data_IF_645848038940
#
_entry.id   IF_645848038940
#
_cell.length_a   1.000
_cell.length_b   1.000
_cell.length_c   1.000
_cell.angle_alpha   90.00
_cell.angle_beta   90.00
_cell.angle_gamma   90.00
#
_symmetry.space_group_name_H-M   'P 1'
#
loop_
_entity.id
_entity.type
_entity.pdbx_description
1 polymer ?
#
# COMPACT_ATOMS: atom_id res chain seq x y z
N UNK A 1 1.78 29.92 18.58
CA UNK A 1 0.83 29.07 20.14
C UNK A 1 1.02 27.43 20.10
N UNK A 2 1.91 26.88 20.75
CA UNK A 2 1.94 25.56 21.06
C UNK A 2 2.02 24.16 19.40
N UNK A 3 3.50 23.68 19.56
CA UNK A 3 3.42 22.37 19.53
C UNK A 3 2.46 21.50 20.27
N UNK A 4 1.38 20.49 20.18
CA UNK A 4 1.76 19.43 21.08
C UNK A 4 0.96 18.37 19.85
N UNK A 5 1.53 16.94 19.38
CA UNK A 5 0.88 16.25 19.59
C UNK A 5 0.20 15.29 18.45
N UNK A 6 1.02 15.42 17.33
CA UNK A 6 0.61 14.96 15.77
C UNK A 6 0.90 13.22 16.06
N UNK A 7 0.26 12.51 16.51
CA UNK A 7 -0.11 11.24 16.48
C UNK A 7 -1.58 10.68 16.76
N UNK A 8 -1.81 10.00 15.62
CA UNK A 8 -3.34 9.33 15.58
C UNK A 8 -4.36 9.66 15.23
N UNK A 9 -4.73 11.29 16.05
CA UNK A 9 -5.88 11.83 16.42
C UNK A 9 -6.07 13.36 15.71
N UNK A 10 -5.90 13.36 14.31
CA UNK A 10 -6.35 14.51 13.94
C UNK A 10 -7.75 13.94 12.94
N UNK A 11 -8.17 14.98 13.53
CA UNK A 11 -10.15 14.78 13.61
C UNK A 11 -10.58 14.14 12.12
N UNK A 12 -9.25 14.63 10.85
CA UNK A 12 -9.76 14.54 9.57
C UNK A 12 -9.35 13.03 9.44
N UNK A 13 -8.40 12.13 10.02
CA UNK A 13 -7.96 10.97 9.88
C UNK A 13 -8.82 9.93 10.86
N UNK A 14 -9.64 10.42 11.64
CA UNK A 14 -10.52 9.37 12.37
C UNK A 14 -11.94 9.75 11.45
N UNK A 15 -11.94 10.79 10.97
CA UNK A 15 -13.82 10.88 10.18
C UNK A 15 -12.90 10.00 8.60
N UNK A 16 -11.36 10.14 7.88
CA UNK A 16 -11.81 9.52 7.06
C UNK A 16 -11.73 8.03 7.23
N UNK A 17 -10.93 7.29 8.21
CA UNK A 17 -11.30 5.46 8.95
C UNK A 17 -13.01 5.80 8.98
N UNK A 18 -13.62 6.44 9.73
CA UNK A 18 -14.60 5.82 10.16
C UNK A 18 -16.01 5.88 9.12
N UNK A 19 -15.73 6.66 8.05
CA UNK A 19 -16.17 6.68 7.00
C UNK A 19 -15.90 5.42 5.84
N UNK A 20 -14.96 4.76 5.97
CA UNK A 20 -14.41 3.54 5.07
C UNK A 20 -14.95 2.53 5.97
N UNK A 21 -14.41 2.46 6.91
CA UNK A 21 -15.19 1.41 8.01
C UNK A 21 -16.98 1.52 7.60
N UNK A 22 -17.58 2.30 7.46
CA UNK A 22 -19.00 2.14 7.20
C UNK A 22 -19.32 2.25 5.83
N UNK A 23 -18.65 1.96 4.84
CA UNK A 23 -19.00 2.22 3.12
C UNK A 23 -19.00 3.25 2.64
N UNK A 24 -19.17 4.31 3.34
CA UNK A 24 -19.65 5.74 2.67
C UNK A 24 -18.68 6.56 2.12
N UNK A 25 -17.57 5.84 1.08
CA UNK A 25 -16.44 6.69 0.45
C UNK A 25 -17.07 7.73 -0.19
N UNK A 26 -18.60 7.32 -0.97
CA UNK A 26 -18.65 8.96 -1.78
C UNK A 26 -18.95 10.07 -0.80
N UNK A 27 -19.26 9.76 0.19
CA UNK A 27 -19.80 11.26 1.53
C UNK A 27 -18.09 11.31 1.84
N UNK A 28 -17.06 10.25 1.82
CA UNK A 28 -16.25 10.73 2.26
C UNK A 28 -14.95 11.81 1.47
N UNK A 29 -15.29 11.15 0.21
CA UNK A 29 -14.70 11.71 -1.19
C UNK A 29 -14.79 13.29 -1.01
N UNK A 30 -16.19 13.66 -1.03
CA UNK A 30 -16.49 15.09 -1.13
C UNK A 30 -15.96 15.90 0.35
N UNK A 31 -15.76 15.45 1.52
CA UNK A 31 -15.30 16.29 2.75
C UNK A 31 -13.94 16.33 2.33
N UNK A 32 -13.53 15.38 1.71
CA UNK A 32 -12.10 15.27 1.75
C UNK A 32 -11.23 16.31 0.88
N UNK A 33 -11.88 16.57 -0.33
CA UNK A 33 -12.29 17.58 -1.43
C UNK A 33 -12.09 18.82 -0.51
N UNK A 34 -12.88 18.96 0.10
CA UNK A 34 -12.57 20.32 0.55
C UNK A 34 -12.38 20.57 1.76
N UNK A 35 -11.63 19.70 2.70
CA UNK A 35 -10.53 19.66 3.44
C UNK A 35 -9.30 20.11 2.67
N UNK A 36 -9.04 18.62 1.58
CA UNK A 36 -7.46 19.19 1.24
C UNK A 36 -7.76 20.97 0.63
N UNK A 37 -8.76 21.11 -0.36
CA UNK A 37 -8.45 23.14 -0.69
C UNK A 37 -8.61 23.99 0.44
N UNK A 38 -9.21 23.54 1.82
CA UNK A 38 -8.88 24.48 3.12
C UNK A 38 -7.56 24.62 3.56
N UNK A 39 -6.80 23.17 3.30
CA UNK A 39 -5.55 23.22 4.01
C UNK A 39 -4.36 23.42 2.59
N UNK A 40 -4.88 23.29 1.55
CA UNK A 40 -3.69 23.95 0.61
C UNK A 40 -4.22 25.64 0.41
N UNK A 41 -5.07 26.35 1.02
CA UNK A 41 -5.19 27.53 1.16
C UNK A 41 -4.83 28.23 2.14
N UNK A 42 -4.89 27.71 3.14
CA UNK A 42 -4.01 27.81 4.78
C UNK A 42 -2.48 27.73 4.78
N UNK A 43 -2.24 26.40 4.29
CA UNK A 43 -0.92 26.09 4.78
C UNK A 43 0.39 25.76 3.26
N UNK A 44 -0.41 25.90 2.00
CA UNK A 44 0.64 25.46 0.99
C UNK A 44 0.26 24.04 0.63
N UNK A 45 0.42 23.65 -0.60
CA UNK A 45 0.70 22.20 -1.22
C UNK A 45 1.62 21.45 -0.51
N UNK A 46 2.88 22.42 -0.21
CA UNK A 46 3.88 21.00 0.77
C UNK A 46 3.82 21.14 1.95
N UNK A 47 2.36 21.50 2.83
CA UNK A 47 2.52 21.40 3.96
C UNK A 47 2.29 20.03 4.70
N UNK A 48 2.96 19.51 6.11
CA UNK A 48 2.55 18.10 5.65
C UNK A 48 0.77 17.56 5.98
N UNK A 49 0.04 18.57 6.50
CA UNK A 49 -0.94 18.16 6.82
C UNK A 49 -1.59 18.42 5.41
N UNK A 50 -1.59 18.97 4.49
CA UNK A 50 -1.74 18.89 3.05
C UNK A 50 -1.63 17.70 2.50
N UNK A 51 -0.27 17.09 2.67
CA UNK A 51 0.16 16.22 1.70
C UNK A 51 -0.52 15.07 2.71
N UNK A 52 -1.01 15.04 4.12
CA UNK A 52 -1.63 13.88 4.67
C UNK A 52 -3.44 13.68 4.15
N UNK A 53 -4.04 14.91 3.48
CA UNK A 53 -5.18 15.11 3.04
C UNK A 53 -5.00 14.34 1.90
N UNK A 54 -4.09 14.81 0.77
CA UNK A 54 -3.91 14.13 -0.49
C UNK A 54 -3.84 12.73 -0.52
N UNK A 55 -3.20 12.36 0.54
CA UNK A 55 -2.84 10.44 0.89
C UNK A 55 -4.32 10.30 1.40
N UNK A 56 -5.11 10.64 2.10
CA UNK A 56 -6.65 9.81 2.26
C UNK A 56 -7.62 10.43 1.22
N UNK A 57 -7.44 11.05 0.62
CA UNK A 57 -8.09 11.01 -0.61
C UNK A 57 -8.14 10.15 -1.37
N UNK A 58 -6.81 9.72 -1.74
CA UNK A 58 -5.94 8.82 -2.52
C UNK A 58 -6.66 7.36 -2.49
N UNK A 59 -6.53 7.59 -1.06
CA UNK A 59 -6.90 6.05 -0.22
C UNK A 59 -8.55 5.85 -0.86
N UNK A 60 -9.30 6.86 -0.36
CA UNK A 60 -10.78 6.97 -0.94
C UNK A 60 -11.28 6.52 -2.13
N UNK A 61 -10.08 7.08 -3.04
CA UNK A 61 -10.18 7.19 -4.34
C UNK A 61 -10.38 5.33 -4.84
N UNK A 62 -9.05 4.53 -3.90
CA UNK A 62 -8.90 3.40 -4.39
C UNK A 62 -9.90 2.92 -3.60
N UNK A 63 -10.99 3.04 -2.70
CA UNK A 63 -11.79 2.22 -2.06
C UNK A 63 -13.05 2.15 -2.70
N UNK A 64 -12.76 3.15 -3.78
CA UNK A 64 -14.15 4.01 -4.82
C UNK A 64 -14.24 3.03 -6.45
N UNK A 65 -13.45 2.36 -6.11
CA UNK A 65 -12.24 1.75 -7.77
C UNK A 65 -12.10 3.00 -8.78
N UNK A 66 -11.52 4.06 -7.99
CA UNK A 66 -11.14 5.74 -8.71
C UNK A 66 -9.89 5.02 -8.57
N UNK A 67 -9.31 4.02 -9.50
CA UNK A 67 -7.80 4.01 -9.38
C UNK A 67 -6.46 4.84 -10.16
N UNK A 68 -6.94 5.39 -11.22
CA UNK A 68 -6.44 6.31 -11.78
C UNK A 68 -6.21 7.69 -11.26
N UNK A 69 -7.39 8.26 -10.49
CA UNK A 69 -7.62 9.48 -9.43
C UNK A 69 -6.61 9.25 -8.23
N UNK A 70 -6.51 8.23 -8.14
CA UNK A 70 -5.50 7.59 -6.87
C UNK A 70 -4.25 7.71 -6.83
N UNK A 71 -4.02 7.08 -8.10
CA UNK A 71 -2.60 6.99 -8.85
C UNK A 71 -2.21 8.27 -8.62
N UNK A 72 -2.93 9.44 -9.47
CA UNK A 72 -2.25 10.66 -9.85
C UNK A 72 -2.06 11.24 -8.70
N UNK A 73 -2.44 11.31 -7.24
CA UNK A 73 -2.60 11.93 -6.07
C UNK A 73 -1.15 11.50 -5.43
N UNK A 74 -1.35 10.19 -5.29
CA UNK A 74 -0.70 9.21 -5.10
C UNK A 74 1.06 9.32 -5.34
N UNK A 75 1.10 9.63 -6.71
CA UNK A 75 3.02 10.37 -6.80
C UNK A 75 3.16 10.94 -6.49
N UNK A 76 2.09 12.39 -6.91
CA UNK A 76 2.29 14.08 -5.58
C UNK A 76 3.08 13.22 -4.62
N UNK A 77 1.88 12.79 -3.52
CA UNK A 77 2.21 12.22 -2.29
C UNK A 77 3.59 12.37 -1.86
N UNK A 78 4.14 11.08 -2.80
CA UNK A 78 5.36 10.30 -3.15
C UNK A 78 6.61 11.62 -3.17
N UNK A 79 6.89 12.28 -4.39
CA UNK A 79 7.45 12.98 -4.71
C UNK A 79 7.62 14.06 -3.53
N UNK A 80 6.44 14.83 -3.09
CA UNK A 80 6.80 15.47 -1.49
C UNK A 80 7.25 14.85 -0.35
N UNK A 81 7.03 14.01 -0.06
CA UNK A 81 7.43 13.12 1.07
C UNK A 81 9.20 12.69 0.54
N UNK A 82 9.22 12.51 -0.97
CA UNK A 82 10.48 11.94 -0.90
C UNK A 82 11.52 13.12 -0.67
N UNK A 83 10.70 14.64 -0.84
CA UNK A 83 11.38 16.14 -1.21
C UNK A 83 11.74 16.34 0.21
N UNK A 84 10.87 16.27 1.23
CA UNK A 84 10.93 16.79 2.53
C UNK A 84 11.72 16.17 3.52
N UNK A 85 11.26 14.37 3.04
CA UNK A 85 11.65 13.49 4.54
C UNK A 85 13.22 12.60 4.14
N UNK A 86 13.22 12.40 2.77
CA UNK A 86 13.84 11.97 1.90
C UNK A 86 13.30 10.35 1.69
N UNK A 87 13.97 9.66 1.13
CA UNK A 87 13.38 8.21 -0.04
C UNK A 87 13.42 7.14 1.53
N UNK A 88 14.54 7.06 2.27
CA UNK A 88 14.59 6.14 3.44
C UNK A 88 13.04 6.21 4.36
N UNK A 89 12.42 7.41 4.73
CA UNK A 89 11.89 7.86 5.77
C UNK A 89 10.75 6.89 5.90
N UNK A 90 10.29 6.15 6.66
CA UNK A 90 8.96 5.25 6.84
C UNK A 90 7.62 5.94 5.87
N UNK A 91 7.77 7.05 6.11
CA UNK A 91 6.40 7.65 5.67
C UNK A 91 6.31 7.73 3.91
N UNK A 92 7.55 8.02 3.39
CA UNK A 92 7.82 8.05 2.23
C UNK A 92 7.78 6.61 1.71
N UNK A 93 8.36 5.33 2.16
CA UNK A 93 8.14 3.92 2.49
C UNK A 93 6.41 4.08 2.26
N UNK A 94 5.77 4.25 3.10
CA UNK A 94 4.52 3.97 3.05
C UNK A 94 3.91 4.51 1.62
N UNK A 95 4.43 5.68 1.41
CA UNK A 95 3.57 6.39 0.15
C UNK A 95 3.75 5.17 -0.86
N UNK A 96 4.92 4.86 -0.85
CA UNK A 96 5.52 3.77 -2.44
C UNK A 96 4.36 2.87 -2.41
N UNK A 97 4.59 2.11 -0.94
CA UNK A 97 3.81 0.89 -0.66
C UNK A 97 1.88 1.11 -1.19
N UNK A 98 1.72 2.32 -0.95
CA UNK A 98 0.19 2.75 -1.18
C UNK A 98 0.00 2.92 -3.12
N UNK A 99 0.95 3.40 -3.73
CA UNK A 99 1.27 3.77 -5.12
C UNK A 99 1.65 1.96 -5.91
N UNK A 100 1.81 1.38 -5.13
CA UNK A 100 2.02 -0.10 -5.37
C UNK A 100 1.06 -0.78 -5.52
N UNK A 101 0.34 -0.67 -4.17
CA UNK A 101 -1.11 -1.52 -4.18
C UNK A 101 -2.16 -0.73 -5.40
N UNK A 102 -2.18 0.74 -5.29
CA UNK A 102 -2.94 0.93 -6.83
C UNK A 102 -2.31 0.50 -8.48
N UNK A 103 -1.20 0.19 -8.48
CA UNK A 103 -0.52 -0.37 -9.31
C UNK A 103 -1.10 -1.50 -9.72
N UNK A 104 -0.89 -2.36 -8.76
CA UNK A 104 -1.85 -3.82 -8.98
C UNK A 104 -3.33 -3.80 -8.96
N UNK A 105 -4.37 -3.05 -8.43
CA UNK A 105 -5.64 -2.69 -9.16
C UNK A 105 -5.10 -2.57 -10.90
N UNK A 106 -4.63 -1.05 -11.50
CA UNK A 106 -4.49 -0.88 -12.38
C UNK A 106 -4.13 -2.39 -13.24
N UNK A 107 -3.18 -3.57 -12.76
CA UNK A 107 -3.08 -4.47 -13.63
C UNK A 107 -1.27 -3.85 -14.14
N UNK A 108 -0.87 -2.62 -13.20
CA UNK A 108 0.47 -1.84 -13.57
C UNK A 108 1.17 -3.13 -12.74
N UNK A 109 1.32 -4.31 -13.04
CA UNK A 109 2.04 -5.17 -12.19
C UNK A 109 3.85 -4.95 -12.35
N UNK A 110 4.49 -4.53 -13.30
CA UNK A 110 5.63 -4.40 -13.94
C UNK A 110 6.14 -2.76 -13.03
N UNK A 111 5.35 -2.20 -12.40
CA UNK A 111 5.71 -0.79 -11.54
C UNK A 111 5.48 -0.71 -10.36
N UNK A 112 4.47 -1.98 -9.61
CA UNK A 112 4.15 -2.31 -8.67
C UNK A 112 5.27 -2.80 -8.03
N UNK A 113 5.93 -3.91 -9.29
CA UNK A 113 6.93 -4.73 -8.48
C UNK A 113 8.04 -4.12 -8.39
N UNK A 114 8.41 -3.15 -8.79
CA UNK A 114 9.50 -2.12 -8.96
C UNK A 114 9.39 -1.08 -7.68
N UNK A 115 8.15 -0.57 -7.19
CA UNK A 115 8.53 -0.18 -5.86
C UNK A 115 7.83 -0.80 -4.91
N UNK A 116 7.56 -2.23 -4.83
CA UNK A 116 7.19 -3.01 -3.60
C UNK A 116 9.05 -3.49 -3.41
N UNK A 117 9.76 -4.25 -4.08
CA UNK A 117 11.29 -4.19 -4.20
C UNK A 117 12.05 -3.16 -3.62
N UNK A 118 11.68 -2.08 -3.62
CA UNK A 118 12.02 -0.41 -3.11
C UNK A 118 11.57 -0.76 -1.49
N UNK A 119 10.72 -1.07 -1.23
CA UNK A 119 9.90 -1.34 0.43
C UNK A 119 10.58 -2.07 0.88
N UNK A 120 10.97 -2.93 -0.17
CA UNK A 120 11.54 -4.28 0.78
C UNK A 120 12.85 -4.26 1.21
N UNK A 121 13.62 -3.77 0.24
CA UNK A 121 15.05 -3.41 0.91
C UNK A 121 15.29 -2.41 1.72
N UNK A 122 14.25 -1.62 1.97
CA UNK A 122 14.30 -0.73 2.71
C UNK A 122 14.15 -1.00 4.38
N UNK A 123 12.64 -1.95 3.80
CA UNK A 123 11.84 -2.34 5.04
C UNK A 123 12.44 -3.24 5.49
N UNK A 124 13.34 -4.32 5.02
CA UNK A 124 14.04 -5.23 6.13
C UNK A 124 15.30 -4.21 7.21
N UNK A 125 14.84 -3.12 7.65
CA UNK A 125 15.58 -2.50 8.65
C UNK A 125 14.53 -1.78 9.83
N UNK A 126 13.52 -1.79 9.37
CA UNK A 126 12.27 -0.96 10.34
C UNK A 126 10.54 -1.26 10.09
N UNK A 127 10.50 -2.82 9.15
CA UNK A 127 8.86 -2.73 9.10
C UNK A 127 8.69 -3.87 9.98
N UNK A 128 7.63 -4.12 10.82
CA UNK A 128 6.51 -5.07 11.45
C UNK A 128 5.49 -5.63 10.52
N UNK A 129 4.61 -5.64 11.17
CA UNK A 129 3.33 -6.57 11.13
C UNK A 129 2.99 -5.64 9.12
N UNK A 130 3.13 -4.62 9.20
CA UNK A 130 3.10 -4.48 7.67
C UNK A 130 4.19 -5.00 6.54
N UNK A 131 4.69 -5.69 7.09
CA UNK A 131 6.25 -6.27 6.15
C UNK A 131 4.89 -7.41 5.40
N UNK A 132 3.73 -8.16 6.18
CA UNK A 132 3.30 -8.69 5.73
C UNK A 132 2.51 -8.73 4.80
N UNK A 133 1.68 -7.78 4.48
CA UNK A 133 0.84 -7.30 3.33
C UNK A 133 1.91 -6.51 1.95
N UNK A 134 2.76 -6.13 2.33
CA UNK A 134 3.72 -6.04 0.96
C UNK A 134 4.31 -7.45 0.56
N UNK A 135 4.45 -8.45 1.35
CA UNK A 135 4.76 -9.35 1.31
C UNK A 135 3.88 -10.35 0.16
N UNK A 136 2.79 -10.66 0.40
CA UNK A 136 1.63 -10.85 0.03
C UNK A 136 1.89 -10.32 -1.31
N UNK A 137 1.75 -8.84 -1.57
CA UNK A 137 1.30 -7.98 -2.64
C UNK A 137 2.69 -8.25 -4.20
N UNK A 138 3.64 -8.51 -3.20
CA UNK A 138 4.94 -8.65 -3.99
C UNK A 138 4.44 -10.65 -4.61
N UNK A 139 4.28 -11.33 -3.78
CA UNK A 139 4.28 -12.57 -4.28
C UNK A 139 2.81 -12.47 -5.33
N UNK A 140 2.12 -12.00 -5.26
CA UNK A 140 1.09 -11.23 -6.34
C UNK A 140 1.30 -10.79 -7.63
N UNK A 141 2.16 -9.91 -7.47
CA UNK A 141 2.93 -8.83 -8.50
C UNK A 141 3.92 -10.11 -9.15
N UNK A 142 4.47 -11.29 -8.50
CA UNK A 142 5.45 -11.78 -9.53
C UNK A 142 4.93 -12.84 -10.07
N UNK A 143 3.71 -13.24 -9.91
CA UNK A 143 2.59 -14.16 -10.14
C UNK A 143 2.18 -13.81 -11.36
N UNK A 144 1.83 -12.61 -11.51
CA UNK A 144 1.23 -12.20 -12.55
C UNK A 144 2.42 -11.97 -14.12
N UNK A 145 3.27 -11.25 -13.40
CA UNK A 145 4.40 -11.27 -14.14
C UNK A 145 5.50 -12.46 -14.74
N UNK A 146 4.56 -13.64 -14.75
CA UNK A 146 4.83 -15.68 -15.00
C UNK A 146 6.59 -15.24 -14.06
N UNK A 147 6.59 -14.88 -13.03
CA UNK A 147 8.26 -15.01 -12.76
C UNK A 147 8.34 -16.10 -11.14
N UNK A 148 7.82 -17.14 -11.44
CA UNK A 148 6.95 -17.74 -10.43
C UNK A 148 8.11 -18.35 -9.44
N UNK A 149 9.03 -18.37 -9.78
CA UNK A 149 10.66 -18.41 -8.81
C UNK A 149 10.68 -17.49 -7.81
N UNK A 150 11.03 -16.18 -8.61
CA UNK A 150 11.05 -15.03 -7.81
C UNK A 150 9.67 -14.68 -6.70
N UNK A 151 8.30 -15.18 -7.46
CA UNK A 151 7.41 -15.31 -6.46
C UNK A 151 7.18 -16.75 -5.21
N UNK A 152 7.95 -17.49 -5.61
CA UNK A 152 8.02 -18.15 -4.72
C UNK A 152 8.90 -18.31 -3.23
N UNK A 153 9.93 -17.50 -3.63
CA UNK A 153 10.92 -16.75 -3.06
C UNK A 153 10.67 -15.72 -2.09
N UNK A 154 9.50 -14.78 -2.44
CA UNK A 154 8.74 -13.93 -1.68
C UNK A 154 7.31 -13.86 -1.46
N UNK A 155 6.97 -15.07 -1.42
CA UNK A 155 5.56 -15.85 -1.52
C UNK A 155 5.00 -15.78 -0.30
N UNK A 156 5.58 -15.06 0.79
CA UNK A 156 5.95 -15.63 2.13
C UNK A 156 6.27 -16.45 2.91
N UNK A 157 6.61 -15.82 4.04
CA UNK A 157 6.96 -17.33 4.51
C UNK A 157 6.09 -17.33 5.69
N UNK A 158 5.17 -17.96 4.89
CA UNK A 158 3.82 -18.38 5.65
C UNK A 158 3.91 -18.49 6.98
N UNK A 159 5.28 -19.45 7.17
CA UNK A 159 5.38 -20.16 8.53
C UNK A 159 5.66 -18.60 9.95
N UNK A 160 5.23 -17.65 9.20
CA UNK A 160 5.86 -16.35 10.09
C UNK A 160 4.20 -15.53 9.64
N UNK A 161 3.29 -15.70 9.20
CA UNK A 161 1.94 -14.90 8.94
C UNK A 161 1.46 -15.72 9.73
N UNK A 162 1.42 -17.12 9.68
CA UNK A 162 0.79 -18.30 10.34
C UNK A 162 1.43 -18.23 12.00
N UNK A 163 2.22 -17.88 12.44
CA UNK A 163 2.87 -17.56 13.81
C UNK A 163 2.30 -16.28 14.65
N UNK A 164 1.74 -15.50 13.34
CA UNK A 164 1.52 -13.90 13.72
C UNK A 164 -0.14 -13.62 13.94
N UNK A 165 -0.86 -14.57 13.07
CA UNK A 165 -2.24 -14.25 12.97
C UNK A 165 -3.09 -16.15 13.33
N UNK A 166 -2.17 -16.83 13.27
CA UNK A 166 -3.21 -18.22 13.51
C UNK A 166 -3.44 -19.03 12.19
N UNK A 167 -3.59 -20.06 12.23
CA UNK A 167 -4.11 -20.33 11.57
C UNK A 167 -5.67 -20.46 10.63
N UNK A 168 -6.12 -19.64 11.09
CA UNK A 168 -7.70 -19.69 10.68
C UNK A 168 -7.79 -18.67 10.16
N UNK A 169 -6.89 -17.58 10.56
CA UNK A 169 -7.15 -16.18 9.85
C UNK A 169 -6.96 -15.99 8.67
N UNK A 170 -7.92 -15.12 8.36
CA UNK A 170 -8.26 -14.82 6.51
C UNK A 170 -6.99 -14.24 5.53
N UNK A 171 -6.11 -14.05 6.68
CA UNK A 171 -4.96 -13.24 5.76
C UNK A 171 -3.87 -14.64 5.66
N UNK A 172 -3.60 -15.14 7.03
CA UNK A 172 -3.46 -16.79 6.38
C UNK A 172 -3.59 -17.51 5.39
N UNK A 173 -4.93 -18.02 5.42
CA UNK A 173 -5.68 -18.89 4.13
C UNK A 173 -5.36 -18.27 2.91
N UNK A 174 -5.35 -16.79 2.97
CA UNK A 174 -5.35 -16.45 1.30
C UNK A 174 -3.77 -16.27 1.12
N UNK A 175 -2.70 -15.93 1.88
CA UNK A 175 -1.49 -16.47 1.42
C UNK A 175 -1.06 -18.05 1.23
N UNK A 176 -1.94 -18.90 2.17
CA UNK A 176 -1.46 -20.30 1.77
C UNK A 176 -1.71 -20.66 0.54
N UNK A 177 -2.68 -20.22 0.06
CA UNK A 177 -3.61 -20.43 -1.32
C UNK A 177 -3.02 -19.90 -2.19
N UNK A 178 -2.81 -18.99 -1.86
CA UNK A 178 -1.57 -18.01 -2.95
C UNK A 178 -0.13 -19.09 -3.64
N UNK A 179 0.64 -19.01 -2.03
CA UNK A 179 2.22 -19.90 -2.43
C UNK A 179 1.34 -21.42 -2.65
N UNK A 180 0.32 -22.11 -2.85
CA UNK A 180 0.08 -23.17 -3.55
C UNK A 180 -0.17 -22.86 -5.29
N UNK A 181 -0.81 -22.18 -4.98
CA UNK A 181 -1.30 -21.34 -6.63
C UNK A 181 0.55 -21.61 -7.33
N UNK A 182 1.30 -20.59 -6.61
CA UNK A 182 2.68 -20.32 -7.05
C UNK A 182 3.24 -21.67 -7.58
N UNK A 183 3.35 -22.42 -6.32
CA UNK A 183 3.97 -23.56 -6.35
C UNK A 183 3.40 -24.68 -7.50
N UNK A 184 2.36 -24.75 -8.06
CA UNK A 184 1.66 -25.19 -8.52
C UNK A 184 2.07 -25.04 -9.80
N UNK A 185 2.31 -23.74 -10.57
CA UNK A 185 2.56 -23.41 -11.51
C UNK A 185 4.40 -23.64 -11.63
N UNK A 186 5.00 -23.20 -10.96
CA UNK A 186 6.74 -23.58 -10.55
C UNK A 186 6.76 -24.73 -11.06
N UNK A 187 6.18 -26.08 -10.87
CA UNK A 187 6.70 -27.12 -10.69
C UNK A 187 6.10 -27.65 -11.93
N UNK A 188 5.00 -27.01 -13.26
CA UNK A 188 4.34 -26.87 -14.24
C UNK A 188 5.55 -26.76 -15.14
N UNK A 189 5.93 -25.47 -15.27
CA UNK A 189 7.02 -24.84 -15.66
C UNK A 189 8.72 -25.76 -15.83
N UNK A 190 8.96 -26.54 -15.02
CA UNK A 190 10.11 -27.40 -14.96
C UNK A 190 9.89 -28.37 -15.48
N UNK A 191 8.76 -29.08 -15.64
CA UNK A 191 8.20 -30.17 -16.64
C UNK A 191 8.07 -30.21 -18.06
N UNK A 192 8.52 -29.59 -18.73
CA UNK A 192 8.16 -29.21 -20.06
C UNK A 192 9.31 -30.27 -20.86
N UNK A 193 8.99 -30.95 -21.54
CA UNK A 193 9.61 -32.24 -22.28
C UNK A 193 11.00 -31.85 -23.18
N UNK A 194 12.04 -32.59 -22.32
CA UNK A 194 13.14 -32.93 -22.75
C UNK A 194 13.63 -33.00 -24.04
#
# INVERSE_FOLDING_TARGET
MRNRLLGEEHPDTIIAITYMSLGKYADAEKLQITVLELKNRFFGEEHPDTINAMNNLAITYGGLGKYEDAENLQIKVLDMKNRLFGEEHPDTIGAMGNLANTYQSLGKYADAGKLQKHVLDMGSRFLGEEHLDVMENIATTFYHLQKYKDAARHGVQVVDVKKIFGEEHPQTVKAVALLAAIRSQANANTSGPE
#
